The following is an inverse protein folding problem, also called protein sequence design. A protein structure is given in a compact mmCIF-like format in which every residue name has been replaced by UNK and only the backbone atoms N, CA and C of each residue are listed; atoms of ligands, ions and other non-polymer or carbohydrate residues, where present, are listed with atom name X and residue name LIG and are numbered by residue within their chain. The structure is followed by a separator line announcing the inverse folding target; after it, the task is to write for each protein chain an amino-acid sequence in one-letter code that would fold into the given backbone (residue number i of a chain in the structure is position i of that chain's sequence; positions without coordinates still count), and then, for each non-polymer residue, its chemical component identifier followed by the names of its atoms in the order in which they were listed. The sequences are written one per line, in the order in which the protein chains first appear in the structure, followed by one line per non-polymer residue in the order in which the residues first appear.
data_IF_038444631865
#
_entry.id   IF_038444631865
#
_cell.length_a   1.000
_cell.length_b   1.000
_cell.length_c   1.000
_cell.angle_alpha   90.00
_cell.angle_beta   90.00
_cell.angle_gamma   90.00
#
_symmetry.space_group_name_H-M   'P 1'
#
loop_
_entity.id
_entity.type
_entity.pdbx_description
1 polymer ?
#
# COMPACT_ATOMS: atom_id res chain seq x y z
N UNK A 1 -12.33 -0.74 8.40
CA UNK A 1 -10.84 -0.45 8.04
C UNK A 1 -11.19 -0.25 6.10
N UNK A 2 -10.36 0.77 5.57
CA UNK A 2 -10.65 0.45 4.51
C UNK A 2 -8.81 1.14 3.85
N UNK A 3 -8.17 -0.12 2.76
CA UNK A 3 -7.21 0.40 2.45
C UNK A 3 -7.26 0.45 1.02
N UNK A 4 -6.51 1.77 0.59
CA UNK A 4 -6.50 1.84 -1.02
C UNK A 4 -5.06 1.69 -0.85
N UNK A 5 -4.50 0.92 -2.54
CA UNK A 5 -3.46 1.43 -3.05
C UNK A 5 -3.45 1.34 -4.48
N UNK A 6 -2.52 2.18 -4.62
CA UNK A 6 -2.00 2.82 -5.99
C UNK A 6 -1.04 2.94 -6.14
N UNK A 7 -0.66 2.15 -7.40
CA UNK A 7 1.02 2.05 -8.01
C UNK A 7 1.19 3.10 -9.42
N UNK A 8 2.39 3.41 -8.75
CA UNK A 8 2.30 4.34 -10.29
C UNK A 8 4.31 4.50 -10.47
N UNK A 9 4.34 4.80 -11.65
CA UNK A 9 6.31 4.81 -11.82
C UNK A 9 6.51 3.67 -12.97
N UNK A 10 7.88 3.78 -13.24
CA UNK A 10 8.24 2.22 -13.93
C UNK A 10 7.40 2.46 -15.51
N UNK A 11 7.49 1.70 -16.26
CA UNK A 11 6.37 1.56 -17.23
C UNK A 11 5.13 1.91 -17.01
N UNK A 12 4.85 2.49 -15.67
CA UNK A 12 2.71 2.32 -15.69
C UNK A 12 2.26 3.31 -16.85
N UNK A 13 2.22 3.04 -18.18
CA UNK A 13 1.67 3.87 -19.02
C UNK A 13 0.61 2.57 -19.72
N UNK A 14 0.39 1.68 -18.69
CA UNK A 14 -0.64 1.40 -19.09
C UNK A 14 -2.24 1.66 -18.02
N UNK A 15 -3.25 2.23 -17.89
CA UNK A 15 -4.34 2.74 -17.07
C UNK A 15 -4.76 1.84 -16.25
N UNK A 16 -4.79 0.41 -16.84
CA UNK A 16 -5.36 -0.20 -15.78
C UNK A 16 -4.70 -0.76 -14.53
N UNK A 17 -3.11 -0.97 -14.92
CA UNK A 17 -1.86 -1.28 -13.65
C UNK A 17 -1.74 0.11 -12.56
N UNK A 18 -2.86 1.06 -13.19
CA UNK A 18 -2.36 2.09 -12.38
C UNK A 18 -3.49 2.66 -11.34
N UNK A 19 -4.63 1.89 -11.66
CA UNK A 19 -5.82 1.88 -11.01
C UNK A 19 -5.93 1.32 -9.55
N UNK A 20 -6.02 2.43 -8.60
CA UNK A 20 -6.42 2.02 -7.69
C UNK A 20 -6.80 1.07 -6.89
N UNK A 21 -6.71 -0.01 -6.33
CA UNK A 21 -7.26 -0.60 -5.60
C UNK A 21 -7.59 -0.27 -4.04
N UNK A 22 -8.74 -1.07 -3.32
CA UNK A 22 -9.29 -0.95 -2.22
C UNK A 22 -9.88 -2.15 -1.85
N UNK A 23 -9.61 -1.68 -0.72
CA UNK A 23 -9.87 -3.50 0.08
C UNK A 23 -10.45 -3.06 1.66
N UNK A 24 -11.78 -3.19 1.42
CA UNK A 24 -12.45 -3.23 2.92
C UNK A 24 -12.65 -4.40 3.71
N UNK A 25 -11.95 -4.30 5.15
CA UNK A 25 -11.79 -5.24 5.69
C UNK A 25 -12.66 -5.61 6.20
N UNK A 26 -13.77 -5.36 6.37
CA UNK A 26 -15.57 -5.67 6.54
C UNK A 26 -16.15 -6.77 5.77
N UNK A 27 -15.22 -6.47 4.31
CA UNK A 27 -15.46 -7.58 4.18
C UNK A 27 -15.05 -8.56 3.57
N UNK A 28 -14.03 -8.87 3.75
CA UNK A 28 -13.26 -9.77 3.51
C UNK A 28 -13.46 -10.84 4.82
N UNK A 29 -12.46 -11.88 4.69
CA UNK A 29 -12.15 -12.96 5.59
C UNK A 29 -11.54 -12.52 6.39
N UNK A 30 -12.48 -12.34 8.08
CA UNK A 30 -11.57 -11.94 9.65
C UNK A 30 -10.22 -12.64 9.37
N UNK A 31 -9.78 -13.57 9.38
CA UNK A 31 -8.22 -14.06 8.76
C UNK A 31 -7.42 -12.91 8.22
N UNK A 32 -8.25 -12.71 7.22
CA UNK A 32 -7.28 -11.56 5.92
C UNK A 32 -7.01 -10.20 7.00
N UNK A 33 -8.58 -9.77 7.72
CA UNK A 33 -8.68 -8.27 8.40
C UNK A 33 -7.49 -8.09 8.87
N UNK A 34 -7.49 -9.43 10.19
CA UNK A 34 -6.62 -9.47 11.19
C UNK A 34 -5.15 -9.61 10.61
N UNK A 35 -4.96 -10.31 9.67
CA UNK A 35 -3.78 -9.99 9.58
C UNK A 35 -2.90 -8.94 9.22
N UNK A 36 -3.90 -8.18 8.22
CA UNK A 36 -3.67 -6.54 7.76
C UNK A 36 -3.46 -5.63 8.73
N UNK A 37 -4.16 -5.73 9.85
CA UNK A 37 -4.25 -5.13 10.94
C UNK A 37 -3.03 -5.10 11.88
N UNK A 38 -2.23 -6.44 11.93
CA UNK A 38 -1.19 -6.20 12.57
C UNK A 38 0.13 -6.38 11.68
N UNK A 39 0.09 -6.44 10.34
CA UNK A 39 1.27 -5.78 9.72
C UNK A 39 1.05 -4.32 9.48
N UNK A 40 0.07 -3.70 9.57
CA UNK A 40 -0.57 -2.22 9.96
C UNK A 40 0.28 -1.52 11.19
N UNK A 41 0.13 -2.44 12.18
CA UNK A 41 0.99 -2.46 13.76
C UNK A 41 2.11 -2.40 13.45
N UNK A 42 2.83 -3.41 13.21
CA UNK A 42 4.17 -3.72 12.94
C UNK A 42 4.97 -2.75 12.17
N UNK A 43 4.36 -2.31 11.06
CA UNK A 43 4.91 -1.12 9.98
C UNK A 43 4.82 0.06 10.85
N UNK A 44 3.91 0.09 12.25
CA UNK A 44 3.85 1.35 12.23
C UNK A 44 2.98 2.71 11.75
N UNK A 45 1.96 2.18 10.77
CA UNK A 45 1.48 2.88 9.22
C UNK A 45 1.58 4.48 9.66
N UNK A 46 0.58 4.77 10.92
CA UNK A 46 0.12 5.96 10.97
C UNK A 46 1.38 6.85 11.86
N UNK A 47 2.67 6.35 12.01
CA UNK A 47 3.55 6.92 12.68
C UNK A 47 4.33 7.44 11.57
N UNK A 48 4.28 6.75 10.65
CA UNK A 48 5.52 6.88 9.06
C UNK A 48 5.12 8.46 8.20
N UNK A 49 6.21 8.78 7.98
CA UNK A 49 6.07 10.01 7.41
C UNK A 49 5.34 9.56 6.42
N UNK A 50 4.57 11.04 5.49
CA UNK A 50 3.93 10.99 4.38
C UNK A 50 4.73 10.56 3.36
N UNK A 51 6.26 10.85 3.28
CA UNK A 51 7.00 9.96 1.91
C UNK A 51 8.00 9.23 2.68
N UNK A 52 8.21 8.14 2.26
CA UNK A 52 9.37 6.86 2.15
C UNK A 52 10.07 6.75 0.89
N UNK A 53 11.51 7.39 1.40
CA UNK A 53 12.20 6.52 0.11
C UNK A 53 11.92 7.79 -1.22
N UNK A 54 12.13 8.62 -0.81
CA UNK A 54 12.26 9.80 -1.91
C UNK A 54 13.23 9.26 -3.49
N UNK A 55 12.69 9.17 -4.38
CA UNK A 55 13.43 9.01 -5.44
C UNK A 55 14.25 9.64 -6.05
N UNK A 56 15.62 9.36 -6.36
CA UNK A 56 17.00 9.98 -6.81
C UNK A 56 16.26 10.80 -8.47
N UNK A 57 17.25 11.71 -8.37
CA UNK A 57 17.10 12.15 -10.04
C UNK A 57 17.37 11.40 -10.93
N UNK A 58 16.47 10.82 -11.61
CA UNK A 58 17.22 9.96 -13.16
C UNK A 58 16.48 8.42 -13.02
N UNK A 59 15.97 8.72 -11.50
CA UNK A 59 15.11 6.51 -11.25
C UNK A 59 13.94 6.59 -11.98
N UNK A 60 13.28 6.96 -12.94
CA UNK A 60 12.53 7.08 -13.47
C UNK A 60 11.76 5.63 -13.74
N UNK A 61 12.57 4.72 -13.59
CA UNK A 61 11.98 3.05 -13.93
C UNK A 61 11.11 2.61 -12.40
N UNK A 62 12.00 3.72 -11.21
CA UNK A 62 11.03 3.03 -9.55
C UNK A 62 9.90 3.28 -9.54
N UNK A 63 9.42 2.18 -8.83
CA UNK A 63 7.79 2.15 -8.82
C UNK A 63 7.84 2.64 -7.19
N UNK A 64 6.06 3.35 -7.50
CA UNK A 64 5.89 4.14 -6.34
C UNK A 64 4.31 3.58 -5.61
N UNK A 65 4.16 3.33 -4.25
CA UNK A 65 3.14 2.76 -3.79
C UNK A 65 2.75 3.88 -3.39
N UNK A 66 0.82 4.44 -3.26
CA UNK A 66 0.87 4.87 -2.95
C UNK A 66 -0.60 4.47 -1.49
N UNK A 67 -0.50 4.58 -0.66
CA UNK A 67 -1.60 3.44 0.76
C UNK A 67 -1.81 4.43 1.38
N UNK A 68 -3.26 4.39 1.15
CA UNK A 68 -3.90 5.68 2.22
C UNK A 68 -4.73 4.26 3.21
N UNK A 69 -4.44 4.54 4.65
CA UNK A 69 -5.87 3.39 5.55
C UNK A 69 -6.83 4.56 5.99
N UNK A 70 -7.83 4.16 5.99
CA UNK A 70 -8.54 4.81 7.11
C UNK A 70 -9.35 4.01 7.89
N UNK A 71 -9.40 4.22 9.22
CA UNK A 71 -9.42 3.38 10.16
C UNK A 71 -9.61 4.48 11.59
N UNK A 72 -10.84 4.12 12.42
CA UNK A 72 -11.34 4.77 13.80
C UNK A 72 -11.20 5.85 13.73
N UNK A 73 -11.87 6.27 12.29
CA UNK A 73 -11.82 8.10 11.89
C UNK A 73 -10.27 8.67 11.89
N UNK A 74 -9.56 7.74 11.48
CA UNK A 74 -8.03 8.56 11.23
C UNK A 74 -7.51 8.39 9.60
N UNK A 75 -7.24 9.01 8.75
CA UNK A 75 -6.70 8.60 7.61
C UNK A 75 -5.29 9.13 7.72
N UNK A 76 -4.69 8.28 6.66
CA UNK A 76 -3.30 8.44 6.16
C UNK A 76 -2.85 8.01 5.29
N UNK A 77 -1.81 8.55 4.58
CA UNK A 77 -1.51 8.08 3.32
C UNK A 77 -0.03 8.28 3.49
N UNK A 78 0.30 7.14 2.84
CA UNK A 78 2.05 7.20 2.79
C UNK A 78 2.18 6.97 1.79
N UNK A 79 3.36 7.27 1.13
CA UNK A 79 3.88 7.47 -0.41
C UNK A 79 5.48 6.80 -0.04
N UNK A 80 5.36 5.24 -0.62
CA UNK A 80 6.70 4.38 -0.28
C UNK A 80 7.04 4.10 -2.02
N UNK A 81 8.61 4.63 -2.40
CA UNK A 81 9.30 4.24 -3.38
C UNK A 81 10.27 3.47 -3.29
N UNK A 82 10.24 2.42 -4.36
CA UNK A 82 11.45 1.52 -4.49
C UNK A 82 12.54 1.84 -4.23
N UNK A 83 13.60 1.30 -3.75
CA UNK A 83 13.45 0.19 -2.67
C UNK A 83 12.80 0.23 -1.78
N UNK A 84 11.71 -0.85 -1.10
CA UNK A 84 11.55 -0.69 -0.09
C UNK A 84 12.35 -1.32 1.41
N UNK A 85 13.22 -0.29 1.90
CA UNK A 85 14.13 -0.69 2.72
C UNK A 85 13.83 -1.19 4.28
N UNK A 86 11.98 -0.87 4.67
CA UNK A 86 11.72 -1.37 5.32
C UNK A 86 11.30 -2.46 5.57
N UNK A 87 11.65 -3.21 6.31
CA UNK A 87 10.73 -5.20 5.83
C UNK A 87 9.48 -4.80 6.51
N UNK A 88 9.14 -4.53 7.04
CA UNK A 88 7.54 -3.77 7.60
C UNK A 88 6.67 -3.42 6.84
N UNK A 89 7.20 -2.76 5.75
CA UNK A 89 6.35 -1.61 5.02
C UNK A 89 6.15 -2.62 3.82
N UNK A 90 7.39 -3.36 3.14
CA UNK A 90 7.64 -4.26 2.24
C UNK A 90 6.81 -5.35 2.23
N UNK A 91 6.55 -6.06 3.52
CA UNK A 91 5.44 -7.33 4.17
C UNK A 91 4.10 -6.36 3.69
N UNK A 92 3.94 -5.04 4.29
CA UNK A 92 2.36 -4.59 4.24
C UNK A 92 2.04 -4.44 2.65
N UNK A 93 3.03 -4.03 2.10
CA UNK A 93 2.76 -3.21 0.73
C UNK A 93 2.60 -4.68 -0.32
N UNK A 94 3.20 -5.61 0.05
CA UNK A 94 3.27 -7.24 -0.99
C UNK A 94 1.68 -7.78 -0.65
N UNK A 95 1.36 -7.77 1.00
CA UNK A 95 0.02 -8.24 0.90
C UNK A 95 -0.68 -7.70 0.87
N UNK A 96 -1.06 -6.46 0.79
CA UNK A 96 -2.21 -5.63 0.11
C UNK A 96 -2.63 -5.95 -0.95
N UNK A 97 -1.33 -5.89 -1.65
CA UNK A 97 -1.26 -6.53 -3.12
C UNK A 97 -2.16 -7.37 -3.94
N UNK A 98 -1.14 -8.47 -2.58
CA UNK A 98 -1.46 -9.89 -3.03
C UNK A 98 -3.45 -10.18 -2.53
N UNK A 99 -3.71 -9.39 -1.94
CA UNK A 99 -5.35 -9.59 -1.39
C UNK A 99 -5.98 -8.64 -2.29
N UNK A 100 -5.82 -7.40 -2.65
CA UNK A 100 -6.39 -6.67 -3.43
C UNK A 100 -6.44 -7.09 -4.84
N UNK A 101 -5.27 -7.72 -5.23
CA UNK A 101 -6.02 -8.67 -6.93
C UNK A 101 -6.72 -9.73 -6.77
N UNK A 102 -7.05 -10.52 -5.55
CA UNK A 102 -7.56 -11.68 -5.37
C UNK A 102 -9.11 -11.11 -5.35
N UNK A 103 -8.92 -10.09 -4.18
CA UNK A 103 -10.76 -9.19 -4.47
C UNK A 103 -10.86 -8.77 -5.85
N UNK A 104 -10.06 -8.84 -6.75
CA UNK A 104 -10.90 -8.14 -8.15
C UNK A 104 -11.53 -8.60 -9.18
N UNK A 105 -11.96 -9.98 -8.86
CA UNK A 105 -12.48 -10.71 -9.32
C UNK A 105 -14.17 -10.48 -10.00
#
# INVERSE_FOLDING_TARGET
MKIVIEISGGFAAIPKLSAPSTIDTDKIDARLAGELKSLLDQANFFDQPEVVNTPLPGSADLMTYIVTVQAEGRVHTVRITDPITDPSLQNLVERIRAIGSSERR
#
